data_IF_397102534699
#
_entry.id   IF_397102534699
#
_cell.length_a   1.000
_cell.length_b   1.000
_cell.length_c   1.000
_cell.angle_alpha   90.00
_cell.angle_beta   90.00
_cell.angle_gamma   90.00
#
_symmetry.space_group_name_H-M   'P 1'
#
loop_
_entity.id
_entity.type
_entity.pdbx_description
1 polymer ?
#
# COMPACT_ATOMS: atom_id res chain seq x y z
N UNK A 1 34.40 -9.66 -26.73
CA UNK A 1 34.70 -9.77 -25.69
C UNK A 1 35.49 -10.73 -24.79
N UNK A 2 36.48 -10.61 -23.90
CA UNK A 2 36.92 -12.03 -23.71
C UNK A 2 36.44 -12.79 -22.97
N UNK A 3 35.02 -12.59 -22.66
CA UNK A 3 34.40 -13.29 -21.69
C UNK A 3 34.21 -13.55 -20.66
N UNK A 4 35.36 -13.33 -19.80
CA UNK A 4 35.98 -13.15 -18.61
C UNK A 4 35.55 -12.54 -17.09
N UNK A 5 34.37 -11.32 -17.57
CA UNK A 5 33.98 -11.30 -15.93
C UNK A 5 32.66 -10.21 -16.31
N UNK A 6 32.09 -10.75 -15.80
CA UNK A 6 30.38 -10.25 -16.62
C UNK A 6 29.74 -9.55 -15.29
N UNK A 7 28.55 -8.56 -15.76
CA UNK A 7 27.48 -8.60 -14.70
C UNK A 7 26.41 -8.79 -14.99
N UNK A 8 25.68 -9.52 -14.25
CA UNK A 8 24.48 -10.29 -14.66
C UNK A 8 23.53 -9.57 -13.58
N UNK A 9 22.19 -9.26 -14.49
CA UNK A 9 20.84 -8.88 -13.70
C UNK A 9 20.00 -10.46 -13.76
N UNK A 10 20.29 -11.29 -14.02
CA UNK A 10 19.40 -12.60 -13.95
C UNK A 10 18.80 -12.83 -12.83
N UNK A 11 17.56 -13.32 -12.72
CA UNK A 11 17.00 -13.29 -11.07
C UNK A 11 18.02 -14.80 -10.48
N UNK A 12 17.73 -14.52 -9.56
CA UNK A 12 18.63 -16.01 -8.66
C UNK A 12 18.27 -16.94 -8.91
N UNK A 13 16.81 -17.41 -9.14
CA UNK A 13 16.65 -18.62 -10.04
C UNK A 13 17.38 -19.05 -11.06
N UNK A 14 17.57 -18.14 -11.63
CA UNK A 14 18.05 -18.51 -13.05
C UNK A 14 19.62 -18.23 -13.37
N UNK A 15 20.31 -17.92 -12.16
CA UNK A 15 21.79 -17.83 -12.32
C UNK A 15 22.12 -17.89 -10.93
N UNK A 16 23.45 -18.29 -10.69
CA UNK A 16 23.73 -18.99 -9.23
C UNK A 16 24.64 -17.72 -9.15
N UNK A 17 25.07 -17.42 -10.03
CA UNK A 17 26.43 -15.87 -9.73
C UNK A 17 25.18 -14.75 -9.34
N UNK A 18 23.91 -14.72 -9.22
CA UNK A 18 23.08 -13.94 -9.06
C UNK A 18 24.19 -12.59 -7.60
N UNK A 19 23.68 -11.25 -7.73
CA UNK A 19 24.14 -10.44 -6.30
C UNK A 19 23.14 -9.86 -6.43
N UNK A 20 22.21 -9.81 -5.30
CA UNK A 20 21.43 -8.93 -4.78
C UNK A 20 21.66 -7.18 -4.92
N UNK A 21 21.15 -6.37 -5.40
CA UNK A 21 21.23 -5.22 -5.56
C UNK A 21 19.68 -4.21 -6.16
N UNK A 22 19.78 -3.48 -5.14
CA UNK A 22 18.49 -2.10 -5.56
C UNK A 22 18.65 -1.33 -6.43
N UNK A 23 19.67 -0.81 -6.62
CA UNK A 23 19.58 0.39 -7.88
C UNK A 23 19.65 0.03 -10.00
N UNK A 24 19.58 -1.57 -9.52
CA UNK A 24 19.38 -2.38 -11.13
C UNK A 24 18.50 -3.59 -10.70
N UNK A 25 17.40 -4.15 -10.82
CA UNK A 25 17.13 -4.48 -11.55
C UNK A 25 16.37 -5.17 -12.78
N UNK A 26 15.38 -6.51 -12.43
CA UNK A 26 14.58 -6.57 -13.51
C UNK A 26 13.57 -5.87 -13.75
N UNK A 27 12.84 -6.61 -15.18
CA UNK A 27 11.83 -5.74 -15.69
C UNK A 27 10.78 -6.65 -15.82
N UNK A 28 9.57 -6.21 -16.09
CA UNK A 28 8.28 -7.44 -16.52
C UNK A 28 7.55 -6.24 -17.58
N UNK A 29 7.31 -6.74 -18.22
CA UNK A 29 6.51 -6.27 -19.90
C UNK A 29 5.14 -7.35 -20.14
N UNK A 30 4.67 -5.91 -20.84
CA UNK A 30 3.28 -7.00 -21.12
C UNK A 30 2.95 -7.16 -22.43
N UNK A 31 2.42 -8.35 -23.26
CA UNK A 31 2.53 -8.43 -24.85
C UNK A 31 0.83 -7.25 -24.70
N UNK A 32 0.42 -6.73 -25.77
CA UNK A 32 -0.19 -6.28 -26.16
C UNK A 32 -2.17 -7.16 -26.42
N UNK A 33 -1.54 -8.39 -26.49
CA UNK A 33 -2.29 -9.47 -26.72
C UNK A 33 -2.32 -10.52 -25.55
N UNK A 34 -3.12 -11.31 -25.28
CA UNK A 34 -2.65 -12.54 -24.48
C UNK A 34 -2.55 -13.73 -25.40
N UNK A 35 -1.41 -14.90 -25.34
CA UNK A 35 -1.00 -15.40 -26.21
C UNK A 35 -0.85 -16.79 -25.33
N UNK A 36 -1.73 -17.69 -25.72
CA UNK A 36 -1.24 -19.34 -25.74
C UNK A 36 -0.63 -20.07 -26.20
N UNK A 37 0.59 -20.72 -25.48
CA UNK A 37 1.61 -20.99 -25.87
C UNK A 37 1.45 -22.14 -25.32
N UNK A 38 2.42 -23.56 -26.22
CA UNK A 38 2.32 -24.73 -25.91
C UNK A 38 4.09 -25.35 -25.84
N UNK A 39 3.95 -26.43 -24.52
CA UNK A 39 5.39 -26.35 -24.96
C UNK A 39 6.21 -26.65 -25.86
N UNK A 40 7.35 -27.41 -26.24
CA UNK A 40 7.84 -27.27 -27.67
C UNK A 40 7.03 -26.18 -28.87
N UNK A 41 6.32 -25.31 -28.97
CA UNK A 41 5.90 -24.64 -29.44
C UNK A 41 6.93 -23.48 -29.60
N UNK A 42 6.50 -23.04 -31.21
CA UNK A 42 7.62 -21.64 -31.50
C UNK A 42 6.64 -20.35 -31.14
N UNK A 43 7.02 -19.59 -30.73
CA UNK A 43 5.93 -17.97 -30.75
C UNK A 43 6.90 -17.20 -31.42
N UNK A 44 6.51 -16.37 -32.04
CA UNK A 44 6.88 -14.71 -32.50
C UNK A 44 6.69 -13.66 -31.57
N UNK A 45 7.79 -13.57 -30.71
CA UNK A 45 8.54 -12.42 -30.08
C UNK A 45 8.82 -11.60 -30.92
N UNK A 46 8.21 -10.04 -30.82
CA UNK A 46 8.89 -8.56 -31.50
C UNK A 46 9.59 -8.14 -29.90
N UNK A 47 11.04 -7.98 -30.14
CA UNK A 47 11.20 -6.75 -29.33
C UNK A 47 11.84 -5.55 -29.86
N UNK A 48 11.38 -4.39 -29.39
CA UNK A 48 11.28 -3.08 -30.27
C UNK A 48 11.68 -2.34 -28.99
N UNK A 49 12.76 -0.89 -29.04
CA UNK A 49 13.36 -0.10 -28.83
C UNK A 49 13.66 1.15 -29.44
N UNK A 50 13.39 2.22 -28.36
CA UNK A 50 14.36 3.60 -29.05
C UNK A 50 15.46 3.66 -28.09
N UNK A 51 15.92 4.86 -27.82
CA UNK A 51 17.15 5.41 -27.33
C UNK A 51 17.03 5.34 -25.61
N UNK A 52 15.89 5.51 -25.15
CA UNK A 52 16.01 4.89 -23.75
C UNK A 52 14.54 3.80 -23.32
N UNK A 53 14.04 3.45 -24.18
CA UNK A 53 12.88 2.32 -23.98
C UNK A 53 12.90 1.44 -24.28
N UNK A 54 12.08 0.09 -23.91
CA UNK A 54 12.19 -1.14 -24.47
C UNK A 54 10.15 -1.93 -24.25
N UNK A 55 10.01 -2.41 -25.66
CA UNK A 55 8.94 -2.87 -25.25
C UNK A 55 8.81 -3.93 -26.55
N UNK A 56 7.57 -5.29 -26.25
CA UNK A 56 7.72 -6.48 -26.32
C UNK A 56 6.35 -6.66 -26.59
N UNK A 57 6.34 -7.29 -27.93
CA UNK A 57 4.91 -7.79 -28.40
C UNK A 57 4.92 -8.87 -29.44
N UNK A 58 3.87 -9.63 -29.43
CA UNK A 58 3.38 -10.61 -30.01
C UNK A 58 2.90 -10.73 -31.11
N UNK A 59 3.35 -10.91 -32.98
CA UNK A 59 2.23 -10.53 -33.89
C UNK A 59 2.44 -11.55 -34.71
N UNK A 60 1.90 -12.48 -35.69
CA UNK A 60 1.62 -13.14 -36.90
C UNK A 60 2.78 -12.98 -37.55
N UNK A 61 3.07 -11.87 -37.68
CA UNK A 61 3.89 -11.69 -39.08
C UNK A 61 5.35 -11.54 -38.51
N UNK A 62 6.20 -12.40 -38.93
CA UNK A 62 7.65 -12.23 -38.89
C UNK A 62 8.28 -11.42 -38.61
N UNK A 63 8.40 -10.15 -39.93
CA UNK A 63 9.66 -9.27 -40.08
C UNK A 63 8.31 -7.93 -40.17
N UNK A 64 9.53 -6.95 -39.70
CA UNK A 64 8.52 -5.63 -39.39
C UNK A 64 8.75 -5.22 -38.29
N UNK A 65 8.42 -3.93 -37.77
CA UNK A 65 9.06 -2.78 -37.03
C UNK A 65 7.83 -3.02 -35.84
N UNK A 66 7.92 -3.23 -34.66
CA UNK A 66 6.42 -2.94 -33.62
C UNK A 66 6.31 -1.61 -33.24
N UNK A 67 5.46 -0.69 -33.11
CA UNK A 67 5.27 1.09 -32.70
C UNK A 67 4.87 0.40 -31.42
N UNK A 68 5.23 1.48 -30.67
CA UNK A 68 5.07 1.35 -28.87
C UNK A 68 3.70 1.18 -28.77
N UNK A 69 3.37 0.18 -28.03
CA UNK A 69 2.02 0.62 -27.34
C UNK A 69 2.28 1.55 -26.36
N UNK A 70 0.57 1.94 -26.46
CA UNK A 70 0.10 3.34 -25.66
C UNK A 70 -1.18 2.77 -25.25
N UNK A 71 -1.65 3.15 -23.72
CA UNK A 71 -2.55 3.02 -23.46
C UNK A 71 -3.72 3.64 -23.65
N UNK A 72 -5.17 3.04 -24.17
CA UNK A 72 -6.15 3.41 -24.78
C UNK A 72 -7.15 3.64 -23.84
N UNK A 73 -7.31 2.75 -22.39
CA UNK A 73 -8.31 2.65 -21.45
C UNK A 73 -8.91 3.84 -20.92
N UNK A 74 -7.52 4.59 -20.33
CA UNK A 74 -7.53 5.78 -19.75
C UNK A 74 -6.30 5.50 -18.17
N UNK A 75 -6.98 3.56 -18.01
CA UNK A 75 -7.17 2.83 -16.42
C UNK A 75 -5.11 2.95 -16.65
N UNK A 76 -4.46 2.11 -17.16
CA UNK A 76 -2.63 1.72 -17.28
C UNK A 76 -2.00 3.32 -17.21
N UNK A 77 -2.28 4.24 -17.51
CA UNK A 77 -1.55 5.36 -17.35
C UNK A 77 -1.94 6.34 -16.34
N UNK A 78 -3.11 5.75 -15.37
CA UNK A 78 -3.17 6.39 -14.40
C UNK A 78 -3.33 6.14 -12.74
N UNK A 79 -3.18 4.60 -13.22
CA UNK A 79 -2.86 3.66 -12.09
C UNK A 79 -1.30 3.67 -12.35
N UNK A 80 -0.51 3.34 -10.60
CA UNK A 80 0.37 2.23 -10.34
C UNK A 80 0.16 1.05 -10.85
N UNK A 81 1.51 -0.29 -10.94
CA UNK A 81 1.09 -1.67 -10.74
C UNK A 81 0.37 -2.24 -9.60
N UNK A 82 1.09 -1.27 -8.25
CA UNK A 82 0.73 -1.95 -6.95
C UNK A 82 -1.09 -1.44 -6.64
N UNK A 83 -1.28 -0.11 -7.08
CA UNK A 83 -2.82 0.10 -7.72
C UNK A 83 -3.38 -0.90 -8.40
N UNK A 84 -3.35 -1.05 -9.78
CA UNK A 84 -3.70 -2.01 -10.62
C UNK A 84 -3.88 -3.59 -9.80
N UNK A 85 -2.88 -3.92 -8.99
CA UNK A 85 -2.80 -5.66 -8.22
C UNK A 85 -3.96 -5.25 -7.33
N UNK A 86 -4.06 -4.18 -6.23
CA UNK A 86 -5.22 -3.87 -5.28
C UNK A 86 -6.35 -4.16 -5.86
N UNK A 87 -6.81 -3.37 -7.17
CA UNK A 87 -7.95 -3.01 -7.56
C UNK A 87 -8.81 -4.43 -8.35
N UNK A 88 -7.44 -5.15 -8.50
CA UNK A 88 -8.02 -6.86 -8.82
C UNK A 88 -8.67 -7.61 -6.87
N UNK A 89 -6.98 -7.04 -6.18
CA UNK A 89 -7.66 -8.16 -5.05
C UNK A 89 -8.94 -7.69 -4.26
N UNK A 90 -9.34 -6.41 -4.23
CA UNK A 90 -10.45 -6.02 -3.31
C UNK A 90 -11.66 -6.71 -4.25
N UNK A 91 -11.75 -6.97 -5.31
CA UNK A 91 -12.72 -7.96 -5.92
C UNK A 91 -12.84 -9.34 -5.78
N UNK A 92 -11.88 -9.84 -5.49
CA UNK A 92 -11.61 -10.88 -5.01
C UNK A 92 -11.32 -11.68 -3.46
N UNK A 93 -11.36 -10.54 -2.74
CA UNK A 93 -11.32 -10.73 -0.69
C UNK A 93 -12.32 -11.33 -0.85
N UNK A 94 -12.79 -12.34 -0.49
CA UNK A 94 -13.94 -13.03 -0.05
C UNK A 94 -14.78 -12.43 1.38
N UNK A 95 -13.33 -12.59 2.41
CA UNK A 95 -13.33 -11.78 4.09
C UNK A 95 -13.88 -10.39 4.07
N UNK A 96 -13.29 -9.47 2.99
CA UNK A 96 -14.04 -8.10 3.44
C UNK A 96 -15.34 -8.26 2.51
N UNK A 97 -15.75 -8.65 1.54
CA UNK A 97 -17.13 -9.16 0.92
C UNK A 97 -17.84 -9.44 2.28
N UNK A 98 -17.66 -10.73 3.00
CA UNK A 98 -18.61 -11.00 4.19
C UNK A 98 -18.69 -10.24 5.21
N UNK A 99 -17.62 -9.69 5.16
CA UNK A 99 -17.31 -8.57 6.17
C UNK A 99 -18.50 -7.26 6.11
N UNK A 100 -18.11 -6.71 4.77
CA UNK A 100 -19.18 -5.47 4.12
C UNK A 100 -20.74 -5.92 3.83
N UNK A 101 -20.95 -7.01 3.60
CA UNK A 101 -21.99 -7.83 3.76
C UNK A 101 -22.83 -7.98 5.06
N UNK A 102 -22.44 -8.09 5.75
CA UNK A 102 -23.15 -8.45 7.13
C UNK A 102 -22.71 -7.01 7.66
N UNK A 103 -22.53 -6.08 7.93
CA UNK A 103 -22.58 -4.81 7.85
C UNK A 103 -23.99 -4.13 7.19
N UNK A 104 -23.81 -4.33 6.20
CA UNK A 104 -24.55 -3.89 5.23
C UNK A 104 -26.34 -4.29 5.50
N UNK A 105 -25.92 -5.53 5.89
CA UNK A 105 -27.51 -6.51 5.68
C UNK A 105 -28.12 -5.67 7.51
N UNK A 106 -27.49 -4.45 8.41
CA UNK A 106 -27.82 -4.30 9.28
C UNK A 106 -28.64 -2.74 8.87
N UNK A 107 -27.83 -2.30 7.87
CA UNK A 107 -27.79 -0.87 7.59
C UNK A 107 -28.38 -0.67 6.04
N UNK A 108 -29.10 -1.40 5.55
CA UNK A 108 -29.30 -1.71 3.59
C UNK A 108 -29.73 -0.66 3.16
N UNK A 109 -30.21 0.41 3.61
CA UNK A 109 -31.48 1.52 3.35
C UNK A 109 -30.37 2.20 1.83
N UNK A 110 -29.55 2.88 2.40
CA UNK A 110 -28.72 3.34 1.50
C UNK A 110 -27.21 3.81 1.99
N UNK A 111 -26.40 2.99 1.21
CA UNK A 111 -25.02 2.80 1.34
C UNK A 111 -24.19 3.87 0.71
N UNK A 112 -23.18 4.68 1.09
CA UNK A 112 -22.59 5.72 0.15
C UNK A 112 -21.13 5.51 0.73
N UNK A 113 -20.08 5.61 -0.36
CA UNK A 113 -18.87 5.08 -0.45
C UNK A 113 -18.16 6.19 -0.91
N UNK A 114 -17.43 6.21 -0.15
CA UNK A 114 -15.96 7.08 -0.16
C UNK A 114 -15.04 6.65 -0.69
N UNK A 115 -14.12 7.63 -0.79
CA UNK A 115 -12.44 7.51 -1.38
C UNK A 115 -12.41 8.09 -2.90
N UNK A 116 -11.61 7.60 -3.36
CA UNK A 116 -10.65 8.30 -4.96
C UNK A 116 -9.70 6.75 -5.19
N UNK A 117 -10.39 6.07 -6.67
CA UNK A 117 -9.80 5.38 -7.71
C UNK A 117 -9.85 3.81 -6.81
N UNK A 118 -11.35 3.75 -6.15
CA UNK A 118 -11.62 2.14 -5.45
C UNK A 118 -13.27 1.70 -6.55
N UNK A 119 -12.90 0.59 -6.09
CA UNK A 119 -14.04 -0.31 -6.43
C UNK A 119 -14.67 -1.02 -5.55
N UNK A 120 -14.31 -0.67 -4.20
CA UNK A 120 -15.69 -1.12 -2.96
C UNK A 120 -16.52 -1.01 -3.10
N UNK A 121 -16.81 0.42 -3.74
CA UNK A 121 -18.90 0.67 -3.76
C UNK A 121 -19.00 0.19 -4.47
N UNK A 122 -18.43 -1.14 -4.97
CA UNK A 122 -19.74 -2.29 -5.93
C UNK A 122 -20.02 -3.05 -4.85
N UNK A 123 -19.32 -3.96 -4.23
CA UNK A 123 -19.31 -4.35 -3.25
C UNK A 123 -20.86 -4.53 -2.61
N UNK A 124 -21.59 -3.28 -1.80
CA UNK A 124 -22.54 -3.62 -1.40
C UNK A 124 -23.44 -4.01 -2.37
N UNK A 125 -23.67 -3.43 -3.85
CA UNK A 125 -24.65 -4.02 -4.79
C UNK A 125 -24.16 -5.37 -5.25
N UNK A 126 -23.15 -5.40 -5.22
CA UNK A 126 -22.87 -7.31 -5.92
C UNK A 126 -22.72 -8.34 -4.89
N UNK A 127 -22.17 -7.88 -3.67
CA UNK A 127 -22.32 -9.07 -2.49
C UNK A 127 -23.44 -8.97 -1.49
N UNK A 128 -23.95 -7.87 -1.24
CA UNK A 128 -25.11 -7.54 -0.37
C UNK A 128 -26.09 -7.16 -1.18
N UNK A 129 -27.67 -7.23 -0.40
CA UNK A 129 -28.72 -6.98 -0.56
C UNK A 129 -28.67 -5.35 -0.46
N UNK A 130 -27.93 -4.38 -0.51
CA UNK A 130 -28.17 -3.15 -0.84
C UNK A 130 -28.90 -2.64 -1.71
N UNK A 131 -30.11 -1.59 -0.48
CA UNK A 131 -31.50 -1.13 -1.70
C UNK A 131 -31.07 0.06 -3.01
N UNK A 132 -29.81 0.53 -1.97
CA UNK A 132 -29.11 1.85 -3.04
C UNK A 132 -28.08 2.29 -2.38
N UNK A 133 -27.02 2.33 -3.60
CA UNK A 133 -25.68 2.83 -3.18
C UNK A 133 -25.28 4.07 -3.85
N UNK A 134 -24.39 4.82 -3.41
CA UNK A 134 -24.18 6.20 -3.92
C UNK A 134 -22.55 6.08 -4.03
N UNK A 135 -21.79 6.33 -4.80
CA UNK A 135 -20.39 6.08 -5.17
C UNK A 135 -20.31 7.92 -5.13
N UNK A 136 -19.13 8.54 -4.20
CA UNK A 136 -18.65 9.73 -4.63
C UNK A 136 -17.27 9.17 -4.85
N UNK A 137 -17.19 10.02 -6.12
CA UNK A 137 -15.81 9.91 -6.73
C UNK A 137 -15.83 11.29 -7.27
N UNK A 138 -14.68 12.31 -7.40
CA UNK A 138 -14.36 13.22 -7.74
C UNK A 138 -13.51 13.49 -9.17
N UNK A 139 -12.97 12.25 -8.98
CA UNK A 139 -11.91 11.96 -10.47
C UNK A 139 -12.80 11.52 -11.80
N UNK A 140 -13.29 12.48 -12.63
CA UNK A 140 -13.66 12.31 -13.71
C UNK A 140 -13.70 11.14 -14.76
N UNK A 141 -12.46 10.38 -14.87
CA UNK A 141 -12.03 9.29 -15.34
C UNK A 141 -12.43 7.82 -14.54
N UNK A 142 -11.90 8.17 -13.57
CA UNK A 142 -12.68 7.17 -12.80
C UNK A 142 -13.96 6.87 -12.61
N UNK A 143 -14.79 8.07 -12.74
CA UNK A 143 -16.25 7.95 -12.84
C UNK A 143 -16.78 7.12 -14.03
N UNK A 144 -15.80 7.66 -15.20
CA UNK A 144 -16.26 6.92 -16.35
C UNK A 144 -15.66 5.48 -16.23
N UNK A 145 -15.16 4.47 -15.23
CA UNK A 145 -14.91 3.37 -14.86
C UNK A 145 -15.93 2.67 -13.90
N UNK A 146 -16.13 3.39 -13.55
CA UNK A 146 -17.14 2.39 -12.09
C UNK A 146 -18.32 2.53 -13.50
N UNK A 147 -18.68 3.71 -13.98
CA UNK A 147 -20.45 3.66 -15.27
C UNK A 147 -19.83 1.97 -15.92
N UNK A 148 -18.48 2.00 -16.54
CA UNK A 148 -18.01 0.28 -17.25
C UNK A 148 -18.76 -0.53 -16.08
N UNK A 149 -17.83 -0.78 -14.99
CA UNK A 149 -18.33 -1.54 -14.22
C UNK A 149 -19.75 -2.06 -13.84
N UNK A 150 -20.33 -1.03 -13.38
CA UNK A 150 -21.78 -0.70 -13.35
C UNK A 150 -22.51 -1.07 -14.06
N UNK A 151 -22.55 -1.21 -16.02
CA UNK A 151 -22.82 -1.36 -17.12
C UNK A 151 -22.71 -3.18 -17.45
N UNK A 152 -21.35 -3.36 -16.98
CA UNK A 152 -20.91 -5.00 -16.96
C UNK A 152 -21.77 -5.94 -15.79
N UNK A 153 -21.62 -5.30 -14.85
CA UNK A 153 -22.26 -6.25 -13.43
C UNK A 153 -23.95 -6.21 -13.92
N UNK A 154 -24.23 -4.76 -14.38
CA UNK A 154 -25.80 -4.45 -14.33
C UNK A 154 -26.63 -3.91 -13.27
N UNK A 155 -25.74 -3.28 -12.52
CA UNK A 155 -26.32 -2.58 -11.02
C UNK A 155 -27.14 -1.46 -11.33
N UNK A 156 -28.43 -2.08 -10.75
CA UNK A 156 -29.61 -0.92 -11.47
C UNK A 156 -29.83 -0.10 -10.20
N UNK A 157 -29.09 -0.31 -8.93
CA UNK A 157 -28.99 0.39 -7.98
C UNK A 157 -27.94 1.49 -7.12
N UNK A 158 -27.17 1.31 -8.20
CA UNK A 158 -25.81 2.52 -7.96
C UNK A 158 -25.73 4.05 -8.63
N UNK A 159 -25.78 4.73 -7.92
CA UNK A 159 -25.20 6.01 -8.75
C UNK A 159 -23.92 6.43 -8.49
N UNK A 160 -23.36 7.37 -9.34
CA UNK A 160 -21.96 7.61 -8.98
C UNK A 160 -22.01 9.38 -9.36
N UNK A 161 -21.66 9.82 -7.93
CA UNK A 161 -21.47 11.26 -7.78
C UNK A 161 -20.64 12.16 -7.65
N UNK A 162 -19.95 13.43 -7.83
CA UNK A 162 -19.00 13.79 -8.03
C UNK A 162 -18.53 14.33 -6.46
N UNK A 163 -19.49 14.83 -5.76
CA UNK A 163 -19.43 15.41 -4.71
C UNK A 163 -20.35 14.99 -3.72
N UNK A 164 -19.58 15.02 -2.13
CA UNK A 164 -20.98 14.35 -0.97
C UNK A 164 -21.97 15.69 -1.41
N UNK A 165 -21.81 16.35 -1.69
CA UNK A 165 -23.38 17.72 -1.68
C UNK A 165 -24.61 17.28 -2.47
N UNK A 166 -23.80 16.44 -3.69
CA UNK A 166 -24.88 15.43 -4.54
C UNK A 166 -25.31 14.15 -4.11
N UNK A 167 -24.80 13.55 -2.71
CA UNK A 167 -25.80 13.12 -1.50
C UNK A 167 -27.01 12.98 -1.87
N UNK A 168 -28.31 12.42 -2.17
CA UNK A 168 -29.51 12.50 -2.45
C UNK A 168 -30.52 12.38 -1.34
N UNK A 169 -30.02 11.53 0.38
CA UNK A 169 -30.61 11.37 0.89
C UNK A 169 -30.03 11.27 2.28
N UNK A 170 -30.03 10.85 3.64
CA UNK A 170 -28.90 10.28 4.51
C UNK A 170 -29.12 9.08 4.57
N UNK A 171 -27.47 8.70 4.22
CA UNK A 171 -26.99 7.38 4.45
C UNK A 171 -27.69 6.69 5.64
N UNK A 172 -27.63 5.59 5.40
CA UNK A 172 -27.59 4.11 6.62
C UNK A 172 -26.14 3.84 7.49
N UNK A 173 -25.47 3.98 6.32
CA UNK A 173 -24.40 3.74 6.24
C UNK A 173 -22.76 4.05 5.29
N UNK A 174 -21.88 4.69 5.84
CA UNK A 174 -20.70 5.04 5.25
C UNK A 174 -19.85 3.41 4.88
N UNK A 175 -18.63 3.72 3.98
CA UNK A 175 -18.09 2.70 3.60
C UNK A 175 -16.67 3.26 2.72
N UNK A 176 -15.65 2.72 2.89
CA UNK A 176 -14.32 3.18 2.09
C UNK A 176 -13.62 1.80 1.92
N UNK A 177 -12.77 2.28 1.06
CA UNK A 177 -11.13 1.25 0.85
C UNK A 177 -10.23 2.15 2.40
N UNK A 178 -10.40 3.34 2.70
CA UNK A 178 -9.95 4.56 2.54
C UNK A 178 -8.65 4.47 1.36
N UNK A 179 -8.80 4.97 0.25
CA UNK A 179 -7.70 4.69 -0.60
C UNK A 179 -7.55 6.22 -1.59
N UNK A 180 -6.93 7.03 -1.53
CA UNK A 180 -6.82 8.16 -2.42
C UNK A 180 -5.25 8.16 -3.23
N UNK A 181 -6.19 8.34 -4.47
CA UNK A 181 -4.55 8.28 -5.46
C UNK A 181 -3.31 9.32 -5.02
N UNK A 182 -3.29 9.88 -3.99
CA UNK A 182 -2.19 10.94 -3.83
C UNK A 182 -1.46 10.27 -2.78
N UNK A 183 -2.00 8.96 -1.94
CA UNK A 183 -1.54 8.59 -1.02
C UNK A 183 -0.38 7.79 -1.35
N UNK A 184 0.89 7.64 -0.78
CA UNK A 184 1.92 6.65 -1.11
C UNK A 184 1.78 6.10 -0.15
N UNK A 185 1.92 6.13 1.38
CA UNK A 185 1.97 4.67 2.54
C UNK A 185 0.40 5.04 3.21
N UNK A 186 0.38 3.64 3.38
CA UNK A 186 -1.08 3.48 3.78
C UNK A 186 -2.00 4.09 4.82
N UNK A 187 -1.43 4.71 5.49
CA UNK A 187 -2.14 5.61 7.10
C UNK A 187 -2.60 7.04 6.19
N UNK A 188 -1.56 7.16 5.03
CA UNK A 188 -2.13 8.63 4.55
C UNK A 188 -3.70 9.01 3.99
N UNK A 189 -4.13 7.86 3.95
CA UNK A 189 -5.49 7.49 3.86
C UNK A 189 -6.79 8.01 4.61
N UNK A 190 -5.78 8.52 5.53
CA UNK A 190 -6.59 8.88 7.17
C UNK A 190 -7.60 9.80 7.02
N UNK A 191 -7.47 10.89 5.65
CA UNK A 191 -8.23 11.37 4.94
C UNK A 191 -10.10 10.87 5.25
N UNK A 192 -10.26 9.95 4.71
CA UNK A 192 -11.37 8.82 4.93
C UNK A 192 -12.22 9.39 5.98
N UNK A 193 -11.18 9.84 6.91
CA UNK A 193 -12.08 10.04 8.50
C UNK A 193 -12.98 11.98 8.30
N UNK A 194 -12.11 12.27 7.89
CA UNK A 194 -12.69 13.61 7.16
C UNK A 194 -13.53 13.83 6.34
N UNK A 195 -13.72 12.70 5.40
CA UNK A 195 -14.53 12.86 4.95
C UNK A 195 -15.97 12.12 5.34
N UNK A 196 -16.05 11.29 6.40
CA UNK A 196 -17.45 10.57 7.27
C UNK A 196 -17.66 11.76 8.45
N UNK A 197 -16.73 12.38 8.58
CA UNK A 197 -17.73 13.70 9.53
C UNK A 197 -17.70 14.84 8.86
N UNK A 198 -17.79 15.38 7.38
CA UNK A 198 -18.36 16.24 6.42
C UNK A 198 -19.63 15.25 6.23
N UNK A 199 -19.87 14.23 6.25
CA UNK A 199 -21.20 14.29 5.79
C UNK A 199 -22.04 13.40 7.01
N UNK A 200 -21.60 13.65 8.37
CA UNK A 200 -22.11 13.26 9.21
C UNK A 200 -22.61 14.46 9.84
N UNK A 201 -22.32 15.98 9.75
CA UNK A 201 -22.34 16.94 9.55
C UNK A 201 -23.57 17.77 8.44
N UNK A 202 -22.81 17.81 7.71
CA UNK A 202 -24.37 17.75 6.47
C UNK A 202 -25.58 17.30 6.84
N UNK A 203 -25.44 15.94 7.20
CA UNK A 203 -26.91 15.24 7.25
C UNK A 203 -27.12 15.21 8.76
N UNK A 204 -26.47 16.40 9.61
CA UNK A 204 -26.81 16.62 11.20
C UNK A 204 -26.97 15.30 11.96
N UNK A 205 -26.17 14.32 11.23
CA UNK A 205 -26.18 12.73 12.40
C UNK A 205 -24.82 12.41 12.52
N UNK A 206 -24.11 12.09 13.71
CA UNK A 206 -22.78 11.78 13.82
C UNK A 206 -23.24 10.09 14.57
N UNK A 207 -24.23 9.55 14.55
CA UNK A 207 -24.51 7.65 14.76
C UNK A 207 -24.16 7.32 13.40
N UNK A 208 -24.26 7.73 12.03
CA UNK A 208 -24.34 7.40 11.32
C UNK A 208 -23.17 6.54 11.06
N UNK A 209 -23.03 5.34 11.08
CA UNK A 209 -21.60 4.26 11.12
C UNK A 209 -20.86 4.21 9.96
N UNK A 210 -20.05 4.02 9.85
CA UNK A 210 -18.21 3.78 8.85
C UNK A 210 -17.90 2.86 8.80
N UNK A 211 -17.36 2.12 7.66
CA UNK A 211 -16.74 1.39 7.49
C UNK A 211 -15.06 1.72 6.55
N UNK A 212 -14.01 1.33 6.91
CA UNK A 212 -13.84 0.93 8.46
C UNK A 212 -14.60 1.71 9.50
N UNK A 213 -14.53 0.87 10.74
CA UNK A 213 -14.45 1.41 11.82
C UNK A 213 -13.30 2.23 13.10
N UNK A 214 -12.17 1.67 12.39
CA UNK A 214 -11.05 2.04 13.10
C UNK A 214 -9.85 1.74 11.87
N UNK A 215 -8.71 2.82 12.33
CA UNK A 215 -7.84 2.23 11.59
C UNK A 215 -6.45 2.48 12.78
N UNK A 216 -5.37 1.33 12.38
CA UNK A 216 -4.68 0.84 13.29
C UNK A 216 -3.37 0.59 12.82
N UNK A 217 -1.98 1.92 13.64
CA UNK A 217 -0.83 1.63 12.86
C UNK A 217 -0.24 0.40 13.39
N UNK A 218 0.34 -0.06 12.89
CA UNK A 218 1.28 -1.14 13.25
C UNK A 218 2.43 -1.11 12.84
N UNK A 219 3.34 -1.82 13.41
CA UNK A 219 4.52 -2.01 13.28
C UNK A 219 5.87 -3.17 13.91
N UNK A 220 6.48 -3.74 13.05
CA UNK A 220 7.10 -4.58 13.76
C UNK A 220 8.46 -4.55 12.99
N UNK A 221 9.83 -4.79 14.13
CA UNK A 221 11.04 -4.89 13.47
C UNK A 221 11.43 -6.44 12.69
N UNK A 222 12.10 -6.24 12.21
CA UNK A 222 12.83 -6.90 10.50
C UNK A 222 13.82 -6.48 10.29
N UNK A 223 14.98 -7.98 10.65
CA UNK A 223 16.31 -8.41 10.22
C UNK A 223 15.98 -8.63 8.30
N UNK A 224 16.16 -7.66 7.57
CA UNK A 224 16.07 -7.44 6.54
C UNK A 224 17.98 -7.73 5.88
N UNK A 225 17.27 -9.24 4.57
CA UNK A 225 18.50 -9.84 4.03
C UNK A 225 19.68 -8.92 3.81
N UNK A 226 18.75 -7.61 2.77
CA UNK A 226 19.67 -7.20 2.36
C UNK A 226 19.23 -5.15 2.08
N UNK A 227 17.78 -5.39 2.20
CA UNK A 227 17.33 -3.21 1.80
C UNK A 227 17.63 -2.80 2.82
N UNK A 228 18.09 -3.01 4.27
CA UNK A 228 19.08 -1.68 4.81
C UNK A 228 20.28 -1.16 4.36
N UNK A 229 21.40 -1.93 3.01
CA UNK A 229 21.57 -0.87 2.25
C UNK A 229 21.43 -0.31 1.77
N UNK A 230 20.37 0.18 0.53
CA UNK A 230 19.89 1.36 0.58
C UNK A 230 19.78 2.33 1.33
N UNK A 231 19.73 2.48 2.48
CA UNK A 231 20.09 3.35 3.26
C UNK A 231 20.95 3.44 4.33
N UNK A 232 22.14 2.32 4.76
CA UNK A 232 23.50 2.17 5.04
C UNK A 232 24.24 3.46 4.36
N UNK A 233 25.56 3.68 5.70
CA UNK A 233 26.99 4.20 5.18
C UNK A 233 27.16 3.68 4.16
N UNK A 234 28.19 4.18 3.55
CA UNK A 234 28.72 3.39 2.29
C UNK A 234 30.23 2.98 2.94
N UNK A 235 31.09 3.99 3.76
CA UNK A 235 32.47 4.02 4.60
C UNK A 235 33.80 3.55 3.61
N UNK A 236 34.53 2.00 3.88
CA UNK A 236 35.72 2.20 3.06
C UNK A 236 35.43 1.37 1.95
N UNK A 237 35.21 1.42 0.70
CA UNK A 237 34.97 0.35 -0.70
C UNK A 237 35.80 0.65 -1.17
N UNK A 238 37.01 -0.90 -1.52
CA UNK A 238 37.92 -0.89 -2.06
C UNK A 238 39.10 -0.41 -1.86
N UNK A 239 39.29 -0.03 -0.51
CA UNK A 239 40.48 0.64 0.03
C UNK A 239 40.31 2.25 0.32
N UNK A 240 38.96 2.41 -0.47
CA UNK A 240 39.05 3.98 -0.20
C UNK A 240 37.88 4.43 0.48
N UNK A 241 38.43 5.22 1.23
CA UNK A 241 37.42 5.92 2.20
C UNK A 241 36.74 7.02 1.73
N UNK A 242 34.51 6.56 2.20
CA UNK A 242 34.11 7.16 1.65
C UNK A 242 33.46 8.06 2.23
N UNK A 243 33.86 8.24 3.61
CA UNK A 243 33.12 8.84 4.94
C UNK A 243 32.88 10.10 4.50
N UNK A 244 33.06 11.08 3.69
CA UNK A 244 33.28 12.52 3.69
C UNK A 244 31.53 12.65 2.52
N UNK A 245 31.21 11.57 1.93
CA UNK A 245 30.21 11.39 1.10
C UNK A 245 29.04 10.89 2.15
N UNK A 246 29.04 9.96 2.79
CA UNK A 246 28.26 9.85 4.19
C UNK A 246 28.19 10.69 5.08
N UNK A 247 28.84 11.58 5.29
CA UNK A 247 28.79 13.05 6.50
C UNK A 247 27.93 14.07 5.01
N UNK A 248 28.10 13.99 4.02
CA UNK A 248 27.06 15.16 3.15
C UNK A 248 25.69 14.16 3.09
N UNK A 249 25.76 12.95 2.47
CA UNK A 249 24.70 12.49 2.09
C UNK A 249 23.74 12.52 3.06
N UNK A 250 24.11 12.15 4.36
CA UNK A 250 23.22 11.99 5.79
C UNK A 250 22.35 13.03 6.29
N UNK A 251 23.85 14.22 6.14
CA UNK A 251 22.91 15.96 6.23
C UNK A 251 21.93 16.42 4.97
N UNK A 252 22.00 15.96 3.77
CA UNK A 252 21.25 16.27 3.01
C UNK A 252 19.58 15.36 3.22
N UNK A 253 19.74 14.22 3.52
CA UNK A 253 18.69 13.19 3.65
C UNK A 253 18.01 13.59 5.10
N UNK A 254 18.53 13.85 6.05
CA UNK A 254 18.34 14.77 7.70
C UNK A 254 16.88 15.73 7.12
N UNK A 255 17.66 16.59 6.50
CA UNK A 255 17.02 17.80 5.91
C UNK A 255 15.67 18.05 5.30
N UNK A 256 15.40 16.69 4.33
CA UNK A 256 14.19 16.31 2.97
C UNK A 256 13.80 15.39 3.18
N UNK A 257 14.64 14.17 3.83
CA UNK A 257 13.81 12.90 3.46
C UNK A 257 13.38 12.63 4.68
N UNK A 258 11.99 12.10 4.81
CA UNK A 258 10.89 11.46 5.62
C UNK A 258 11.97 10.48 6.54
N UNK A 259 11.97 10.52 7.81
CA UNK A 259 12.19 9.39 8.55
C UNK A 259 11.64 8.00 8.34
N UNK A 260 10.62 7.84 7.61
CA UNK A 260 10.15 6.64 7.22
C UNK A 260 9.97 6.80 6.12
N UNK A 261 10.20 5.88 4.96
CA UNK A 261 10.67 5.92 3.53
C UNK A 261 9.58 4.31 3.22
N UNK A 262 9.30 4.51 1.87
CA UNK A 262 7.91 4.06 1.25
C UNK A 262 8.44 2.91 0.31
N UNK A 263 8.26 1.63 1.28
CA UNK A 263 8.86 0.43 -0.19
C UNK A 263 7.88 -0.87 -0.58
N UNK A 264 7.70 -1.78 -1.30
CA UNK A 264 7.16 -2.98 -1.89
C UNK A 264 7.78 -3.76 -0.79
N UNK A 265 7.12 -3.99 0.35
CA UNK A 265 7.82 -4.62 1.13
C UNK A 265 8.50 -6.75 0.70
N UNK A 266 7.08 -7.11 -0.15
CA UNK A 266 6.84 -8.23 -0.40
C UNK A 266 7.83 -8.52 -1.57
N UNK A 267 9.15 -7.79 -2.45
CA UNK A 267 9.88 -7.38 -2.79
C UNK A 267 11.40 -7.75 -2.63
N UNK A 268 11.44 -8.01 -1.13
CA UNK A 268 12.33 -7.87 -0.19
C UNK A 268 12.36 -8.65 0.61
N UNK A 269 13.34 -9.74 0.54
CA UNK A 269 13.56 -10.49 2.04
C UNK A 269 13.65 -10.16 3.31
N UNK A 270 13.41 -10.59 4.65
CA UNK A 270 13.62 -10.19 5.58
C UNK A 270 13.10 -11.19 6.98
N UNK A 271 13.43 -11.34 7.81
CA UNK A 271 13.15 -12.15 8.66
C UNK A 271 12.55 -11.31 10.17
N UNK A 272 11.33 -11.62 10.65
CA UNK A 272 10.82 -11.24 12.05
C UNK A 272 11.88 -11.56 13.54
N UNK A 273 11.80 -11.23 14.43
CA UNK A 273 12.29 -11.52 15.77
C UNK A 273 12.63 -12.80 15.59
N UNK A 274 13.31 -13.52 16.09
CA UNK A 274 13.20 -15.38 16.88
C UNK A 274 12.10 -14.83 17.49
N UNK A 275 11.02 -16.18 17.66
CA UNK A 275 10.16 -16.04 19.01
C UNK A 275 9.46 -15.01 19.32
N UNK A 276 8.73 -14.07 17.71
CA UNK A 276 8.21 -13.08 18.01
C UNK A 276 6.63 -13.48 18.46
N UNK A 277 5.98 -13.12 19.08
CA UNK A 277 4.64 -12.92 19.29
C UNK A 277 3.58 -12.10 19.22
N UNK A 278 2.83 -12.14 18.56
CA UNK A 278 2.26 -10.94 18.58
C UNK A 278 0.87 -10.46 19.60
N UNK A 279 1.18 -9.54 19.81
CA UNK A 279 0.30 -9.07 21.15
C UNK A 279 -0.96 -9.52 20.79
N UNK A 280 -1.90 -9.22 19.72
CA UNK A 280 -3.04 -9.67 19.55
C UNK A 280 -2.95 -10.97 18.20
N UNK A 281 -3.72 -11.94 18.91
CA UNK A 281 -4.02 -13.15 18.76
C UNK A 281 -4.63 -12.86 16.73
N UNK A 282 -4.14 -13.34 15.88
CA UNK A 282 -4.30 -12.81 14.54
C UNK A 282 -3.82 -11.27 13.70
N UNK A 283 -3.35 -10.79 14.68
CA UNK A 283 -2.82 -9.21 14.19
C UNK A 283 -1.28 -9.11 14.66
N UNK A 284 -0.56 -8.68 13.35
CA UNK A 284 0.72 -8.86 13.11
C UNK A 284 1.38 -7.80 14.30
N UNK A 285 2.57 -7.76 14.78
CA UNK A 285 3.32 -6.45 15.06
C UNK A 285 2.81 -6.25 16.80
N UNK A 286 3.11 -4.85 16.29
CA UNK A 286 2.48 -4.10 17.76
C UNK A 286 1.89 -2.77 17.13
N UNK A 287 1.13 -2.46 18.27
CA UNK A 287 -0.37 -1.37 17.96
C UNK A 287 0.83 -0.44 18.44
N UNK A 288 0.81 0.89 17.05
CA UNK A 288 1.41 2.17 18.13
C UNK A 288 0.44 3.26 18.47
N UNK A 289 -0.69 3.26 16.99
CA UNK A 289 -2.07 4.06 17.66
C UNK A 289 -3.44 3.52 17.21
N UNK A 290 -4.48 3.54 17.45
CA UNK A 290 -5.59 3.24 16.94
C UNK A 290 -6.51 4.23 16.88
N UNK A 291 -6.68 5.19 15.43
CA UNK A 291 -7.74 6.10 15.30
C UNK A 291 -9.33 5.25 15.32
N UNK A 292 -10.65 5.28 16.47
CA UNK A 292 -11.37 5.34 16.17
C UNK A 292 -12.12 6.10 15.47
N UNK A 293 -13.18 5.80 14.11
CA UNK A 293 -14.10 6.83 13.51
C UNK A 293 -15.59 6.92 14.04
N UNK A 294 -15.62 6.42 15.09
CA UNK A 294 -16.95 6.83 15.82
C UNK A 294 -16.76 7.74 16.64
N UNK A 295 -15.54 8.36 17.16
CA UNK A 295 -15.32 9.31 17.80
C UNK A 295 -14.83 10.49 17.07
N UNK A 296 -14.93 11.57 17.88
CA UNK A 296 -14.68 12.70 16.87
C UNK A 296 -13.47 12.83 17.12
N UNK A 297 -13.00 13.62 15.70
CA UNK A 297 -11.44 14.11 15.39
C UNK A 297 -10.83 14.79 16.00
N UNK A 298 -9.72 14.15 17.03
CA UNK A 298 -8.73 14.97 17.65
C UNK A 298 -7.49 14.34 17.21
N UNK A 299 -6.41 15.11 17.50
CA UNK A 299 -4.63 15.09 18.01
C UNK A 299 -4.58 14.52 19.09
N UNK A 300 -4.12 13.12 18.45
CA UNK A 300 -3.46 12.26 19.44
C UNK A 300 -1.88 11.44 19.72
N UNK A 301 -1.47 11.51 20.58
CA UNK A 301 0.11 11.17 20.83
C UNK A 301 0.13 9.61 21.50
N UNK A 302 0.67 8.91 20.75
CA UNK A 302 0.84 7.86 22.16
C UNK A 302 2.21 7.27 21.90
N UNK A 303 2.69 6.67 22.85
CA UNK A 303 4.20 5.81 23.65
C UNK A 303 4.14 4.51 23.46
N UNK A 304 4.65 4.28 22.52
CA UNK A 304 5.01 2.61 22.62
C UNK A 304 6.31 1.96 22.53
N UNK A 305 6.30 0.80 23.17
CA UNK A 305 7.60 0.26 23.26
C UNK A 305 7.72 -0.34 22.26
N UNK A 306 8.56 -1.39 21.33
CA UNK A 306 8.79 -2.29 20.42
C UNK A 306 9.70 -3.10 20.82
N UNK A 307 9.59 -3.81 21.31
CA UNK A 307 10.90 -4.79 21.92
C UNK A 307 11.42 -5.27 20.65
N UNK A 308 12.74 -5.32 20.72
CA UNK A 308 13.48 -5.87 19.52
C UNK A 308 14.29 -6.82 19.91
N UNK A 309 14.10 -7.89 19.56
CA UNK A 309 14.80 -9.60 19.78
C UNK A 309 15.83 -9.70 18.66
N UNK A 310 17.51 -9.77 18.82
CA UNK A 310 18.23 -10.30 17.92
C UNK A 310 18.35 -9.26 16.71
N UNK A 311 18.87 -9.59 16.16
CA UNK A 311 19.89 -8.20 15.17
C UNK A 311 18.91 -7.45 14.26
N UNK A 312 17.81 -7.18 14.71
CA UNK A 312 16.95 -6.00 14.07
C UNK A 312 17.69 -5.16 12.85
N UNK A 313 17.71 -4.61 11.88
CA UNK A 313 18.13 -3.61 10.87
C UNK A 313 16.84 -2.45 10.26
N UNK A 314 15.87 -3.16 10.92
CA UNK A 314 14.50 -2.23 10.27
C UNK A 314 13.39 -2.26 10.73
N UNK A 315 12.51 -0.89 10.99
CA UNK A 315 11.02 -1.14 11.96
C UNK A 315 10.05 -1.49 10.71
N UNK A 316 9.30 -2.20 10.02
CA UNK A 316 7.88 -1.94 8.93
C UNK A 316 7.06 -1.95 9.94
N UNK A 317 6.31 -0.84 8.70
CA UNK A 317 4.68 0.22 9.36
C UNK A 317 3.98 0.30 8.43
N UNK A 318 2.56 -0.26 9.03
CA UNK A 318 1.32 -0.13 8.17
C UNK A 318 0.10 0.26 9.03
N UNK A 319 -0.80 0.72 8.06
CA UNK A 319 -2.06 0.98 8.59
C UNK A 319 -3.21 -0.83 8.46
N UNK A 320 -3.75 -1.18 9.36
CA UNK A 320 -4.74 -1.99 9.14
C UNK A 320 -6.35 -1.50 10.17
N UNK A 321 -7.05 -1.72 8.65
CA UNK A 321 -8.43 -1.11 8.60
C UNK A 321 -9.43 -2.33 9.23
N UNK A 322 -10.17 -1.91 9.99
CA UNK A 322 -11.20 -2.73 10.64
C UNK A 322 -13.11 -2.33 10.17
N UNK A 323 -13.10 -3.63 9.76
CA UNK A 323 -14.14 -3.41 8.60
C UNK A 323 -15.24 -5.26 9.50
N UNK A 324 -16.26 -3.87 10.48
CA UNK A 324 -16.79 -4.95 11.67
C UNK A 324 -16.01 -5.90 12.01
N UNK A 325 -16.47 -7.29 11.60
CA UNK A 325 -15.18 -8.57 12.50
C UNK A 325 -14.17 -8.73 11.78
N UNK A 326 -13.74 -7.97 10.24
CA UNK A 326 -12.55 -8.41 9.67
C UNK A 326 -11.66 -7.29 9.89
N UNK A 327 -10.38 -7.25 9.76
CA UNK A 327 -9.40 -6.60 9.52
C UNK A 327 -8.63 -6.81 8.21
N UNK A 328 -8.57 -5.74 7.45
CA UNK A 328 -8.19 -5.34 6.26
C UNK A 328 -6.74 -5.28 6.49
N UNK A 329 -4.93 -6.08 6.47
CA UNK A 329 -4.38 -5.51 6.36
C UNK A 329 -3.52 -4.98 5.00
N UNK A 330 -2.90 -4.05 5.06
CA UNK A 330 -1.78 -3.45 4.01
C UNK A 330 -0.27 -3.89 4.30
N UNK A 331 0.15 -4.30 4.95
CA UNK A 331 1.66 -4.71 5.71
C UNK A 331 1.27 -6.44 5.51
N UNK A 332 1.53 -6.90 6.96
CA UNK A 332 2.20 -8.01 7.53
C UNK A 332 0.78 -9.38 7.24
N UNK A 333 1.20 -10.51 6.53
CA UNK A 333 -0.63 -11.62 6.16
C UNK A 333 0.23 -12.70 6.81
N UNK A 334 -0.32 -13.05 8.10
CA UNK A 334 -0.19 -13.93 9.01
C UNK A 334 -0.16 -15.51 8.29
N UNK A 335 -1.15 -15.79 7.56
CA UNK A 335 -1.29 -17.14 7.00
C UNK A 335 -1.19 -16.74 5.41
N UNK A 336 -0.04 -16.50 4.63
CA UNK A 336 0.01 -16.57 3.34
C UNK A 336 1.89 -16.37 3.15
N UNK A 337 2.10 -17.19 2.15
CA UNK A 337 3.54 -17.69 1.66
C UNK A 337 4.18 -16.00 1.66
N UNK A 338 3.02 -15.50 0.92
CA UNK A 338 3.83 -14.26 0.93
C UNK A 338 3.39 -13.08 2.06
N UNK A 339 4.73 -12.96 2.79
CA UNK A 339 4.70 -12.15 3.90
C UNK A 339 4.06 -10.86 4.12
N UNK A 340 4.06 -10.06 2.82
CA UNK A 340 3.58 -8.32 2.96
C UNK A 340 2.35 -8.44 1.80
N UNK A 341 1.05 -7.64 2.36
CA UNK A 341 0.75 -7.05 0.90
C UNK A 341 1.13 -6.33 -0.50
N UNK A 342 1.41 -7.10 -1.61
CA UNK A 342 1.61 -6.59 -2.85
C UNK A 342 0.76 -5.58 -3.17
N UNK A 343 -0.45 -5.00 -2.61
CA UNK A 343 -1.10 -3.51 -3.28
C UNK A 343 -0.80 -2.53 -2.43
N UNK A 344 -0.01 -2.72 -1.76
CA UNK A 344 0.52 -1.43 -1.20
C UNK A 344 2.40 -1.21 -0.45
N UNK A 345 2.18 -0.40 -0.40
CA UNK A 345 3.54 0.29 -0.30
C UNK A 345 3.50 0.39 1.46
N UNK A 346 4.61 -0.07 2.50
CA UNK A 346 4.68 -0.04 3.61
C UNK A 346 5.60 0.93 3.98
N UNK A 347 5.95 1.51 5.13
CA UNK A 347 6.80 2.02 5.63
C UNK A 347 7.89 1.44 6.08
N UNK A 348 9.33 1.85 6.27
CA UNK A 348 10.25 1.13 6.43
C UNK A 348 11.02 2.53 7.64
N UNK A 349 11.42 1.87 8.58
CA UNK A 349 12.64 3.01 9.20
C UNK A 349 13.41 2.27 9.60
N UNK A 350 14.89 2.85 9.09
CA UNK A 350 16.07 1.54 8.86
C UNK A 350 16.72 1.98 10.73
N UNK A 351 16.71 0.96 11.47
CA UNK A 351 17.69 1.35 12.35
C UNK A 351 18.86 1.90 12.17
N UNK A 352 19.11 3.29 13.14
CA UNK A 352 20.47 4.02 13.25
C UNK A 352 21.78 3.14 13.85
N UNK A 353 22.90 3.58 13.33
CA UNK A 353 23.74 2.79 14.08
C UNK A 353 23.86 2.92 15.68
N UNK A 354 23.67 4.24 15.98
CA UNK A 354 23.38 4.56 17.44
C UNK A 354 22.15 4.02 18.10
N UNK A 355 21.18 3.08 17.46
CA UNK A 355 19.96 2.00 18.12
C UNK A 355 20.04 0.61 17.64
N UNK A 356 21.02 0.30 16.89
CA UNK A 356 21.47 -0.80 16.37
C UNK A 356 22.22 -1.48 17.75
N UNK A 357 21.26 -2.79 18.10
CA UNK A 357 21.39 -3.58 19.30
C UNK A 357 20.65 -3.45 20.44
N UNK A 358 20.01 -2.21 20.64
CA UNK A 358 19.29 -2.07 21.67
C UNK A 358 17.98 -2.98 22.18
N UNK A 359 17.20 -3.36 23.34
CA UNK A 359 16.27 -4.60 23.58
C UNK A 359 14.90 -3.94 22.89
N UNK A 360 14.94 -2.41 23.29
CA UNK A 360 13.65 -1.71 22.42
C UNK A 360 13.88 -0.65 22.07
N UNK A 361 13.24 -0.70 20.97
CA UNK A 361 12.90 0.65 20.51
C UNK A 361 11.55 1.85 21.07
N UNK A 362 11.85 3.20 21.33
CA UNK A 362 11.35 3.84 21.94
C UNK A 362 10.11 4.81 20.69
N UNK A 363 9.37 4.24 20.80
CA UNK A 363 8.35 4.99 19.68
C UNK A 363 7.22 5.76 20.26
N UNK A 364 7.21 7.20 19.50
CA UNK A 364 5.98 8.26 19.59
C UNK A 364 5.58 8.42 18.70
N UNK A 365 3.98 8.08 18.22
CA UNK A 365 3.51 8.36 17.40
C UNK A 365 2.58 9.40 17.48
N UNK A 366 2.43 10.36 16.61
CA UNK A 366 0.86 11.47 16.64
C UNK A 366 0.39 11.58 15.66
N UNK A 367 -1.09 11.32 15.73
CA UNK A 367 -1.93 11.83 14.52
C UNK A 367 -2.26 13.65 14.95
N UNK A 368 -2.17 14.54 13.69
CA UNK A 368 -2.14 15.53 13.79
C UNK A 368 -3.71 15.96 13.21
N UNK A 369 -4.86 16.18 13.65
CA UNK A 369 -6.15 16.40 13.17
C UNK A 369 -5.92 17.90 12.24
N UNK A 370 -5.07 18.40 12.12
CA UNK A 370 -5.39 19.78 11.48
C UNK A 370 -4.59 19.49 10.16
N UNK A 371 -4.02 19.33 9.74
CA UNK A 371 -3.38 18.66 8.60
C UNK A 371 -3.67 16.79 8.47
N UNK A 372 -4.21 16.13 8.95
CA UNK A 372 -4.56 14.51 8.88
C UNK A 372 -3.31 13.58 9.08
N UNK A 373 -1.71 14.09 9.19
CA UNK A 373 -0.72 13.76 9.38
C UNK A 373 -0.07 12.71 10.27
N UNK A 374 0.45 11.55 10.32
CA UNK A 374 0.66 10.53 10.91
C UNK A 374 2.06 10.76 11.54
N UNK A 375 2.62 11.09 12.68
CA UNK A 375 4.72 11.49 12.25
C UNK A 375 5.18 10.38 13.06
N UNK A 376 5.86 9.87 13.51
CA UNK A 376 6.86 8.32 13.65
C UNK A 376 8.15 9.85 14.53
N UNK A 377 8.78 9.42 15.76
CA UNK A 377 10.16 9.38 16.39
C UNK A 377 10.27 8.24 17.14
N UNK A 378 11.25 7.90 16.65
CA UNK A 378 11.91 6.91 17.16
C UNK A 378 13.77 7.03 18.10
N UNK A 379 13.50 6.55 19.48
CA UNK A 379 14.79 6.64 20.26
C UNK A 379 14.77 5.21 21.50
N UNK A 380 16.23 6.18 21.86
CA UNK A 380 16.86 4.96 22.85
C UNK A 380 15.57 4.69 24.19
N UNK A 381 15.71 6.24 24.65
CA UNK A 381 14.61 6.16 26.11
C UNK A 381 13.61 6.97 25.91
N UNK A 382 12.30 6.95 26.46
CA UNK A 382 11.70 7.29 26.49
C UNK A 382 11.49 9.17 26.46
N UNK A 383 11.36 9.63 25.15
CA UNK A 383 11.54 11.03 25.39
C UNK A 383 10.31 11.78 25.98
N UNK A 384 10.61 12.08 27.44
CA UNK A 384 10.58 13.23 28.26
C UNK A 384 10.57 14.63 27.39
N UNK A 385 9.86 15.24 26.97
CA UNK A 385 10.31 16.92 26.30
C UNK A 385 9.59 17.78 27.37
N UNK A 386 10.71 18.73 27.80
CA UNK A 386 10.35 19.80 28.54
C UNK A 386 8.77 20.66 27.63
N UNK A 387 8.07 20.63 28.19
CA UNK A 387 7.30 21.72 28.31
C UNK A 387 7.41 22.50 27.31
#
# INVERSE_FOLDING_TARGET
>A
SNGGNTLTMAPEWKDADSRWRDHWMQAVYYPSKRMKVKEGGLFPLKAGHDEFSLWFDIHDERMGTIDRPYCVCEFHARLSRTMIYRMNEIMEDKKLAEAISKEVSLYSSHIVCLGEGSLIGLLPSITANALKVTIVESTPWMRKILHKYIQHYKLVNVTVVSSISEIPNKPSLLIGEPFFLSSVLTWENIPFWYEVEKIRNAFGDKSIPSLPQECSIRALPIKFRDLHNTAGRVGTVNGFDLSAFDELSEKARSAVDAQVEDYSLWEYEGKESEGWKDEEPGRVGVELIALKFDQSTKSEEMKKKIGVTGEMNGVAIWADWKFGDYWLTTGRKREDDLLWSIGHKQGVYFIPPNLLGEKEIHVMTGFDISDGQISFNFSRNSIEMKK
#
